data_IF_414849214167
#
_entry.id   IF_414849214167
#
_cell.length_a   1.000
_cell.length_b   1.000
_cell.length_c   1.000
_cell.angle_alpha   90.00
_cell.angle_beta   90.00
_cell.angle_gamma   90.00
#
_symmetry.space_group_name_H-M   'P 1'
#
loop_
_entity.id
_entity.type
_entity.pdbx_description
1 polymer ?
#
# COMPACT_ATOMS: atom_id res chain seq x y z
N UNK A 1 22.77 11.55 16.18
CA UNK A 1 21.34 10.42 16.14
C UNK A 1 21.14 10.00 14.63
N UNK A 2 20.38 9.01 14.17
CA UNK A 2 20.20 8.81 12.99
C UNK A 2 18.59 9.65 12.75
N UNK A 3 18.39 10.36 11.57
CA UNK A 3 16.80 11.14 11.80
C UNK A 3 15.95 9.17 11.42
N UNK A 4 15.10 9.70 12.33
CA UNK A 4 13.98 8.79 12.05
C UNK A 4 13.38 8.77 10.34
N UNK A 5 12.91 7.20 10.05
CA UNK A 5 12.66 7.64 8.79
C UNK A 5 11.06 7.63 8.38
N UNK A 6 10.56 8.14 7.36
CA UNK A 6 9.31 8.44 7.22
C UNK A 6 8.22 7.06 7.21
N UNK A 7 6.94 7.12 7.48
CA UNK A 7 6.35 6.58 7.20
C UNK A 7 5.27 7.30 5.15
N UNK A 8 5.42 5.98 4.98
CA UNK A 8 4.49 6.43 3.59
C UNK A 8 3.79 5.57 3.29
N UNK A 9 2.19 6.03 2.85
CA UNK A 9 1.54 5.66 2.39
C UNK A 9 1.02 5.42 0.94
N UNK A 10 1.24 4.19 0.19
CA UNK A 10 0.81 4.29 -1.24
C UNK A 10 -0.89 3.64 -1.39
N UNK A 11 -2.12 4.44 -1.98
CA UNK A 11 -3.07 3.90 -1.98
C UNK A 11 -3.45 4.39 -3.79
N UNK A 12 -4.32 3.51 -3.78
CA UNK A 12 -5.29 3.92 -5.39
C UNK A 12 -5.94 3.08 -5.36
N UNK A 13 -6.94 2.87 -6.36
CA UNK A 13 -7.91 1.81 -6.79
C UNK A 13 -7.56 0.94 -7.81
N UNK A 14 -7.86 -0.34 -7.59
CA UNK A 14 -7.17 -1.53 -7.92
C UNK A 14 -7.51 -1.48 -9.53
N UNK A 15 -6.14 -1.76 -10.20
CA UNK A 15 -5.96 -1.72 -11.37
C UNK A 15 -5.32 -0.39 -11.49
N UNK A 16 -5.00 0.48 -10.62
CA UNK A 16 -4.48 2.22 -11.30
C UNK A 16 -2.71 2.01 -11.36
N UNK A 17 -2.60 0.41 -11.10
CA UNK A 17 -0.40 0.40 -11.45
C UNK A 17 -0.01 0.50 -10.26
N UNK A 18 -0.32 1.22 -9.30
CA UNK A 18 0.46 0.97 -7.92
C UNK A 18 1.74 -0.41 -8.02
N UNK A 19 1.91 -1.44 -8.03
CA UNK A 19 3.02 -2.67 -7.86
C UNK A 19 3.89 -1.63 -9.21
N UNK A 20 3.49 -2.01 -9.97
CA UNK A 20 4.58 -0.84 -11.76
C UNK A 20 5.06 0.20 -11.24
N UNK A 21 4.43 1.46 -10.56
CA UNK A 21 5.14 2.26 -10.72
C UNK A 21 6.05 2.57 -9.02
N UNK A 22 5.36 1.62 -8.44
CA UNK A 22 6.21 1.34 -6.79
C UNK A 22 7.56 0.51 -7.42
N UNK A 23 7.61 -0.20 -8.29
CA UNK A 23 8.85 -0.76 -8.60
C UNK A 23 9.68 -0.12 -9.25
N UNK A 24 9.41 1.31 -10.17
CA UNK A 24 9.81 2.07 -10.96
C UNK A 24 10.81 2.67 -9.78
N UNK A 25 10.03 3.23 -8.96
CA UNK A 25 10.56 4.54 -8.01
C UNK A 25 11.64 3.64 -6.43
N UNK A 26 11.28 2.09 -6.49
CA UNK A 26 12.34 2.04 -5.33
C UNK A 26 13.63 1.64 -5.92
N UNK A 27 13.76 1.80 -7.27
CA UNK A 27 15.26 1.43 -7.89
C UNK A 27 16.25 2.78 -7.74
N UNK A 28 15.48 3.54 -6.85
CA UNK A 28 16.01 5.16 -6.53
C UNK A 28 16.66 4.43 -4.72
N UNK A 29 17.88 4.42 -4.37
CA UNK A 29 18.70 4.30 -3.62
C UNK A 29 18.74 5.33 -2.65
N UNK A 30 18.91 6.29 -3.48
CA UNK A 30 19.09 7.90 -2.59
C UNK A 30 17.58 7.52 -1.28
N UNK A 31 16.31 7.64 -1.73
CA UNK A 31 15.50 7.17 -1.07
C UNK A 31 15.57 6.65 0.06
N UNK A 32 16.58 5.41 0.31
CA UNK A 32 16.46 4.55 1.73
C UNK A 32 15.37 4.11 1.58
N UNK A 33 14.65 3.39 0.71
CA UNK A 33 13.39 2.40 1.22
C UNK A 33 13.27 1.24 1.58
N UNK A 34 12.45 0.71 2.76
CA UNK A 34 11.75 -0.50 3.26
C UNK A 34 10.66 -0.44 2.92
N UNK A 35 10.26 -1.80 1.61
CA UNK A 35 9.16 -2.30 1.44
C UNK A 35 8.33 -3.37 3.06
N UNK A 36 7.26 -2.71 3.24
CA UNK A 36 6.54 -3.31 4.49
C UNK A 36 5.99 -4.37 3.84
N UNK A 37 6.50 -5.35 4.94
CA UNK A 37 6.41 -6.67 4.81
C UNK A 37 4.82 -7.21 5.59
N UNK A 38 3.75 -7.12 5.33
CA UNK A 38 2.44 -7.71 5.74
C UNK A 38 2.04 -8.87 6.31
N UNK A 39 1.42 -8.88 7.94
CA UNK A 39 0.95 -10.20 8.30
C UNK A 39 -0.02 -10.98 7.38
N UNK A 40 -0.33 -12.14 7.61
CA UNK A 40 -1.20 -12.88 6.99
C UNK A 40 -1.74 -13.80 7.93
N UNK A 41 -3.17 -14.29 7.70
CA UNK A 41 -3.38 -15.59 8.06
C UNK A 41 -3.83 -17.08 7.25
N UNK A 42 -3.76 -16.60 6.33
CA UNK A 42 -3.87 -16.88 4.84
C UNK A 42 -2.50 -18.70 4.88
N UNK A 43 -2.81 -19.69 4.83
CA UNK A 43 -1.77 -20.71 4.65
C UNK A 43 -0.46 -19.94 3.69
N UNK A 44 0.37 -20.05 3.32
CA UNK A 44 1.97 -19.70 2.52
C UNK A 44 1.74 -20.87 1.68
N UNK A 45 1.69 -20.17 0.68
CA UNK A 45 1.74 -20.74 -1.18
C UNK A 45 3.73 -21.57 -1.31
N UNK A 46 3.61 -22.31 -2.20
CA UNK A 46 4.49 -22.89 -2.26
C UNK A 46 5.80 -21.75 -3.20
N UNK A 47 5.30 -20.81 -3.68
CA UNK A 47 6.44 -20.09 -4.16
C UNK A 47 6.96 -18.44 -3.17
N UNK A 48 6.27 -18.88 -1.98
CA UNK A 48 6.05 -17.56 -1.11
C UNK A 48 6.76 -17.84 -0.28
N UNK A 49 7.70 -16.96 0.43
CA UNK A 49 8.74 -16.80 1.77
C UNK A 49 8.40 -16.04 2.64
N UNK A 50 8.20 -17.02 3.72
CA UNK A 50 8.52 -16.13 5.30
C UNK A 50 8.94 -14.73 5.12
N UNK A 51 8.61 -14.10 6.19
CA UNK A 51 9.44 -12.47 6.06
C UNK A 51 9.49 -11.70 4.87
N UNK A 52 9.31 -11.89 3.58
CA UNK A 52 9.95 -11.29 2.41
C UNK A 52 8.16 -10.97 1.36
N UNK A 53 7.66 -12.07 1.28
CA UNK A 53 6.02 -11.82 1.08
C UNK A 53 5.23 -11.89 1.98
N UNK A 54 5.31 -12.44 2.98
CA UNK A 54 4.17 -11.81 4.33
C UNK A 54 4.66 -12.79 5.64
N UNK A 55 4.36 -12.15 6.48
CA UNK A 55 4.26 -12.63 7.82
C UNK A 55 3.37 -14.24 8.02
N UNK A 56 3.77 -15.27 7.76
CA UNK A 56 2.55 -16.05 7.69
C UNK A 56 2.12 -16.52 9.64
N UNK A 57 0.99 -16.52 9.89
CA UNK A 57 0.74 -16.80 11.22
C UNK A 57 -0.37 -17.33 11.19
N UNK A 58 -0.97 -18.05 12.30
CA UNK A 58 -2.38 -18.95 12.54
C UNK A 58 -3.51 -17.43 12.94
N UNK A 59 -4.96 -17.67 12.55
CA UNK A 59 -5.81 -16.63 12.79
C UNK A 59 -6.07 -16.54 14.29
N UNK A 60 -5.60 -17.63 15.18
CA UNK A 60 -5.94 -17.04 17.06
C UNK A 60 -4.71 -16.35 16.61
N UNK A 61 -3.45 -16.35 16.31
CA UNK A 61 -1.94 -15.36 16.82
C UNK A 61 -2.47 -13.99 16.04
N UNK A 62 -3.27 -14.14 14.76
CA UNK A 62 -3.86 -12.77 13.97
C UNK A 62 -4.70 -11.86 15.09
N UNK A 63 -5.90 -12.78 15.22
CA UNK A 63 -6.75 -12.68 16.65
C UNK A 63 -5.97 -11.52 17.74
N UNK A 64 -5.07 -12.36 18.30
CA UNK A 64 -4.59 -11.62 19.11
C UNK A 64 -3.79 -10.04 19.16
N UNK A 65 -2.99 -10.44 17.85
CA UNK A 65 -2.51 -9.21 17.45
C UNK A 65 -3.01 -7.92 17.29
N UNK A 66 -4.81 -8.14 16.25
CA UNK A 66 -5.55 -7.22 16.80
C UNK A 66 -6.08 -6.47 18.12
N UNK A 67 -6.26 -7.54 18.78
CA UNK A 67 -6.67 -7.35 20.32
C UNK A 67 -5.66 -6.72 20.95
N UNK A 68 -4.43 -6.65 20.68
CA UNK A 68 -3.10 -6.27 21.47
C UNK A 68 -2.94 -4.91 20.89
N UNK A 69 -3.72 -4.30 19.88
CA UNK A 69 -3.03 -3.30 18.75
C UNK A 69 -1.66 -3.02 18.21
N UNK A 70 -1.41 -4.46 17.80
CA UNK A 70 0.00 -4.49 17.38
C UNK A 70 0.15 -4.00 15.82
N UNK A 71 -1.37 -4.09 15.24
CA UNK A 71 -1.41 -3.64 13.63
C UNK A 71 -1.30 -1.94 13.62
N UNK A 72 -1.37 -1.35 12.42
CA UNK A 72 -1.11 -0.24 12.00
C UNK A 72 -2.48 -0.02 11.08
N UNK A 73 -2.98 -1.32 10.34
CA UNK A 73 -4.02 -1.67 9.69
C UNK A 73 -4.22 -3.00 9.61
N UNK A 74 -5.73 -3.13 9.69
CA UNK A 74 -6.08 -5.26 9.63
C UNK A 74 -7.57 -4.82 7.87
N UNK A 75 -7.37 -5.90 7.57
CA UNK A 75 -8.62 -5.95 6.33
C UNK A 75 -8.89 -7.87 6.92
N UNK A 76 -10.07 -8.10 6.41
CA UNK A 76 -10.46 -9.64 6.19
C UNK A 76 -10.77 -9.89 4.93
N UNK A 77 -10.38 -10.54 4.48
CA UNK A 77 -10.47 -10.80 2.66
C UNK A 77 -10.63 -12.31 2.11
N UNK A 78 -11.71 -12.98 1.95
CA UNK A 78 -12.16 -14.58 1.81
C UNK A 78 -11.42 -15.11 3.22
N UNK A 79 -12.06 -14.80 4.08
CA UNK A 79 -11.86 -15.33 5.62
C UNK A 79 -10.46 -15.65 6.13
N UNK A 80 -9.54 -14.51 5.54
CA UNK A 80 -8.32 -14.69 5.89
C UNK A 80 -7.59 -13.05 6.43
N UNK A 81 -6.92 -12.90 7.40
CA UNK A 81 -6.77 -11.86 7.63
C UNK A 81 -5.53 -11.57 7.35
N UNK A 82 -5.09 -9.57 6.55
CA UNK A 82 -4.03 -9.45 5.92
C UNK A 82 -3.93 -8.05 6.85
N UNK A 83 -3.00 -7.68 7.29
CA UNK A 83 -2.09 -6.24 7.82
C UNK A 83 -0.71 -6.51 8.43
N UNK A 84 -1.12 -4.85 8.70
CA UNK A 84 0.62 -3.84 8.82
C UNK A 84 1.07 -3.96 9.93
N UNK A 85 2.51 -4.94 10.66
CA UNK A 85 2.81 -5.20 11.96
C UNK A 85 3.52 -3.53 12.49
N UNK A 86 2.73 -3.11 13.21
CA UNK A 86 3.57 -1.86 13.65
C UNK A 86 4.86 -2.07 14.32
N UNK A 87 5.51 -3.13 15.33
CA UNK A 87 6.63 -3.05 15.51
C UNK A 87 7.43 -2.90 14.64
N UNK A 88 7.53 -3.68 13.74
CA UNK A 88 8.34 -4.15 12.09
C UNK A 88 8.08 -2.88 11.63
N UNK A 89 7.35 -1.95 11.30
CA UNK A 89 7.17 -0.89 11.12
C UNK A 89 8.16 0.25 11.25
N UNK A 90 7.78 0.48 12.83
CA UNK A 90 8.34 1.12 13.96
C UNK A 90 9.79 1.11 13.77
N UNK A 91 10.40 -0.29 14.06
CA UNK A 91 11.79 -0.71 13.86
C UNK A 91 12.72 -0.16 12.63
N UNK A 92 12.08 -0.34 11.33
CA UNK A 92 12.61 -0.34 10.45
C UNK A 92 13.07 1.69 10.04
N UNK A 93 11.96 2.23 10.28
CA UNK A 93 12.01 3.92 10.66
C UNK A 93 12.69 4.40 11.54
N UNK A 94 12.94 3.61 12.79
CA UNK A 94 14.11 4.08 13.92
C UNK A 94 15.18 3.56 13.41
N UNK A 95 15.35 2.66 12.54
CA UNK A 95 16.72 1.71 11.90
C UNK A 95 16.95 3.34 10.78
N UNK A 96 16.18 4.05 10.08
CA UNK A 96 16.16 5.14 9.57
C UNK A 96 15.68 5.14 7.98
N UNK A 97 14.84 3.89 7.79
CA UNK A 97 14.82 3.25 6.39
C UNK A 97 13.13 4.41 6.77
N UNK A 98 13.07 4.46 5.09
CA UNK A 98 11.76 5.67 4.80
C UNK A 98 10.34 3.97 4.39
N UNK A 99 9.67 3.91 5.16
CA UNK A 99 8.80 2.64 5.23
C UNK A 99 7.42 2.71 4.51
N UNK A 100 7.97 2.19 3.30
CA UNK A 100 6.64 2.17 2.51
C UNK A 100 5.83 1.14 2.54
N UNK A 101 4.39 1.42 2.69
CA UNK A 101 2.99 0.87 2.97
C UNK A 101 2.01 0.94 1.67
N UNK A 102 2.05 -0.32 0.55
CA UNK A 102 1.11 0.18 -0.35
C UNK A 102 -0.05 -1.07 0.57
N UNK A 103 -1.45 0.06 0.28
CA UNK A 103 -2.43 -0.79 1.06
C UNK A 103 -3.39 0.00 0.41
N UNK A 104 -4.50 -0.44 0.79
CA UNK A 104 -6.50 -0.30 0.01
C UNK A 104 -6.29 0.83 1.20
N UNK A 105 -7.69 1.79 0.79
CA UNK A 105 -7.96 2.97 1.08
C UNK A 105 -8.33 3.06 2.68
N UNK A 106 -9.11 1.79 3.18
CA UNK A 106 -9.51 1.58 4.03
C UNK A 106 -8.47 1.36 5.43
N UNK A 107 -7.27 0.98 4.60
CA UNK A 107 -6.37 0.37 5.61
C UNK A 107 -5.51 1.79 5.49
N UNK A 108 -5.47 2.77 5.07
CA UNK A 108 -4.84 3.89 4.97
C UNK A 108 -5.63 5.01 5.70
N UNK A 109 -6.58 4.66 6.21
CA UNK A 109 -7.23 5.75 6.79
C UNK A 109 -7.05 5.34 8.13
N UNK A 110 -6.94 4.00 8.43
CA UNK A 110 -6.37 3.30 9.84
C UNK A 110 -5.05 3.88 9.93
N UNK A 111 -4.20 3.81 9.36
CA UNK A 111 -2.68 4.55 9.20
C UNK A 111 -2.52 5.77 9.99
N UNK A 112 -3.14 6.79 8.65
CA UNK A 112 -3.56 8.09 8.76
C UNK A 112 -4.19 8.30 10.46
N UNK A 113 -4.85 7.91 10.71
CA UNK A 113 -5.32 7.96 11.65
C UNK A 113 -4.71 7.76 13.28
N UNK A 114 -4.02 6.77 12.94
CA UNK A 114 -2.76 6.57 14.05
C UNK A 114 -1.58 7.50 14.11
N UNK A 115 -1.34 7.74 12.70
CA UNK A 115 0.24 8.23 12.36
C UNK A 115 -0.51 9.68 11.48
N UNK A 116 -0.75 10.48 12.25
CA UNK A 116 -1.18 11.59 11.14
C UNK A 116 0.05 12.29 10.44
N UNK A 117 1.08 12.42 11.18
CA UNK A 117 2.02 12.62 10.34
C UNK A 117 3.04 12.19 8.79
N UNK A 118 1.99 10.34 8.84
CA UNK A 118 2.57 9.90 7.26
C UNK A 118 2.11 10.60 6.31
N UNK A 119 3.19 10.48 5.57
CA UNK A 119 3.13 10.53 3.85
C UNK A 119 2.13 10.08 2.79
N UNK A 120 1.12 10.74 2.98
CA UNK A 120 -0.05 9.84 2.02
C UNK A 120 -0.04 10.06 0.57
N UNK A 121 -0.28 9.15 -0.46
CA UNK A 121 0.07 9.31 -1.74
C UNK A 121 -0.84 8.82 -2.49
N UNK A 122 -1.80 9.44 -2.99
CA UNK A 122 -2.85 8.46 -3.62
C UNK A 122 -2.88 8.27 -5.25
N UNK A 123 -2.61 7.20 -6.25
CA UNK A 123 -2.10 7.09 -7.16
C UNK A 123 -3.72 7.29 -8.30
N UNK A 124 -4.40 7.91 -9.33
CA UNK A 124 -5.19 8.07 -9.89
C UNK A 124 -4.84 7.35 -11.59
N UNK A 125 -5.82 6.99 -12.21
CA UNK A 125 -5.49 6.57 -13.46
C UNK A 125 -6.05 7.92 -14.16
N UNK A 126 -5.34 8.42 -15.50
CA UNK A 126 -5.80 9.23 -16.17
C UNK A 126 -7.32 9.56 -16.73
N UNK A 127 -8.20 8.32 -16.53
CA UNK A 127 -9.92 8.43 -16.65
C UNK A 127 -10.20 6.60 -15.91
N UNK A 128 -11.79 7.06 -15.92
CA UNK A 128 -12.18 5.48 -15.38
C UNK A 128 -12.62 4.67 -16.48
N UNK A 129 -12.32 4.89 -17.46
CA UNK A 129 -12.68 4.51 -18.84
C UNK A 129 -11.33 3.76 -19.08
N UNK A 130 -10.07 4.29 -18.94
CA UNK A 130 -8.46 3.50 -19.00
C UNK A 130 -8.53 2.63 -17.64
N UNK A 131 -8.90 3.11 -16.93
CA UNK A 131 -8.74 1.93 -15.47
C UNK A 131 -9.93 0.75 -15.86
N UNK A 132 -10.64 0.70 -16.15
CA UNK A 132 -11.39 0.02 -16.85
C UNK A 132 -10.72 -0.92 -17.97
N UNK A 133 -10.26 -0.22 -19.23
CA UNK A 133 -9.64 -0.95 -19.66
C UNK A 133 -8.50 -2.13 -19.47
N UNK A 134 -7.90 -1.35 -18.21
CA UNK A 134 -6.75 -2.11 -17.40
C UNK A 134 -6.98 -3.34 -16.23
N UNK A 135 -7.98 -3.06 -16.15
CA UNK A 135 -9.02 -3.94 -15.59
C UNK A 135 -9.61 -5.01 -16.32
N UNK A 136 -9.77 -4.66 -17.38
CA UNK A 136 -10.00 -6.09 -18.07
C UNK A 136 -8.83 -6.75 -18.83
N UNK A 137 -7.80 -6.06 -19.26
CA UNK A 137 -7.19 -6.50 -20.12
C UNK A 137 -6.24 -7.91 -19.48
N UNK A 138 -6.31 -7.81 -18.31
CA UNK A 138 -5.94 -8.49 -17.74
C UNK A 138 -6.88 -10.26 -17.74
N UNK A 139 -7.52 -10.03 -18.74
CA UNK A 139 -7.95 -11.20 -19.21
C UNK A 139 -8.75 -12.28 -17.89
N UNK A 140 -8.75 -12.38 -17.02
CA UNK A 140 -8.63 -13.45 -15.78
C UNK A 140 -10.05 -13.23 -14.56
N UNK A 141 -10.70 -12.63 -14.88
CA UNK A 141 -12.38 -12.12 -14.21
C UNK A 141 -13.76 -12.23 -14.72
N UNK A 142 -14.47 -13.09 -14.44
CA UNK A 142 -15.75 -12.98 -14.42
C UNK A 142 -16.03 -11.12 -14.96
N UNK A 143 -17.24 -11.63 -15.81
CA UNK A 143 -17.46 -9.45 -15.73
C UNK A 143 -18.65 -9.21 -14.45
N UNK A 144 -18.71 -10.28 -13.77
CA UNK A 144 -19.48 -9.71 -12.42
C UNK A 144 -18.14 -8.71 -11.69
N UNK A 145 -16.73 -9.58 -11.70
CA UNK A 145 -16.13 -9.19 -10.85
C UNK A 145 -15.40 -7.77 -11.11
N UNK A 146 -15.29 -7.35 -12.51
CA UNK A 146 -15.03 -6.26 -13.10
C UNK A 146 -15.76 -5.69 -12.68
N UNK A 147 -16.95 -5.78 -12.68
CA UNK A 147 -18.41 -4.21 -12.56
C UNK A 147 -18.20 -4.10 -10.36
N UNK A 148 -17.85 -4.56 -10.25
CA UNK A 148 -17.51 -4.67 -8.76
C UNK A 148 -16.46 -4.28 -8.67
N UNK A 149 -15.18 -4.31 -9.41
CA UNK A 149 -14.13 -3.48 -8.77
C UNK A 149 -14.15 -1.97 -9.35
N UNK A 150 -15.01 -2.04 -10.63
CA UNK A 150 -15.23 -0.17 -11.02
C UNK A 150 -15.89 0.08 -9.97
N UNK A 151 -17.19 -0.35 -9.23
CA UNK A 151 -17.88 0.35 -8.65
C UNK A 151 -17.27 0.66 -7.03
N UNK A 152 -15.82 -0.23 -6.57
CA UNK A 152 -15.35 -0.24 -5.38
C UNK A 152 -14.12 0.68 -5.83
N UNK A 153 -13.28 1.40 -7.08
CA UNK A 153 -12.53 1.74 -7.21
C UNK A 153 -13.43 3.59 -7.70
N UNK A 154 -14.48 4.24 -8.18
CA UNK A 154 -15.62 5.23 -7.98
C UNK A 154 -15.42 5.31 -6.31
N UNK A 155 -16.04 4.54 -5.49
CA UNK A 155 -15.77 4.69 -3.95
C UNK A 155 -15.05 5.33 -3.46
N UNK A 156 -13.81 4.54 -4.18
CA UNK A 156 -12.32 4.71 -3.63
C UNK A 156 -11.41 6.46 -4.03
N UNK A 157 -11.87 6.66 -5.68
CA UNK A 157 -11.57 7.97 -5.91
C UNK A 157 -12.48 9.19 -5.06
N UNK A 158 -13.62 8.88 -4.68
CA UNK A 158 -14.08 9.64 -3.29
C UNK A 158 -13.55 10.30 -2.46
N UNK A 159 -12.39 9.51 -2.01
CA UNK A 159 -11.33 9.71 -0.81
C UNK A 159 -10.31 10.46 -1.06
N UNK A 160 -9.98 10.86 -2.42
CA UNK A 160 -8.76 11.67 -2.88
C UNK A 160 -8.21 12.92 -1.88
N UNK A 161 -9.33 13.83 -1.44
CA UNK A 161 -9.27 15.06 -0.40
C UNK A 161 -8.91 14.55 0.79
N UNK A 162 -8.82 13.20 1.49
CA UNK A 162 -7.86 12.71 2.44
C UNK A 162 -6.61 12.31 2.53
N UNK A 163 -5.85 12.46 1.58
CA UNK A 163 -4.40 12.16 1.03
C UNK A 163 -3.92 13.81 0.85
N UNK A 164 -2.19 13.96 1.36
CA UNK A 164 -1.75 14.60 0.70
C UNK A 164 -1.19 15.23 -0.23
N UNK A 165 -0.95 14.43 -1.51
CA UNK A 165 -0.65 14.27 -2.66
C UNK A 165 -1.52 13.10 -3.85
N UNK A 166 -1.98 13.86 -4.55
CA UNK A 166 -2.28 13.10 -5.65
C UNK A 166 -2.21 13.04 -7.12
N UNK A 167 -1.35 11.70 -7.25
CA UNK A 167 -0.73 11.68 -8.64
C UNK A 167 -1.45 10.75 -9.96
N UNK A 168 -1.48 11.56 -11.26
CA UNK A 168 -1.92 10.69 -12.05
C UNK A 168 -1.30 10.01 -12.46
N UNK A 169 -1.00 8.35 -12.87
CA UNK A 169 -0.84 7.47 -13.25
C UNK A 169 -0.94 7.49 -14.99
N UNK A 170 -0.87 8.31 -15.81
CA UNK A 170 -0.57 8.28 -17.36
C UNK A 170 0.37 7.69 -17.99
N UNK A 171 1.66 8.32 -17.11
CA UNK A 171 2.52 7.82 -17.90
C UNK A 171 3.70 6.91 -16.39
N UNK A 172 3.72 5.81 -16.26
CA UNK A 172 4.44 5.12 -15.41
C UNK A 172 6.01 5.99 -14.69
N UNK A 173 6.88 6.44 -15.56
CA UNK A 173 8.07 6.80 -15.43
C UNK A 173 7.94 7.96 -14.66
N UNK A 174 7.38 8.71 -15.35
CA UNK A 174 6.68 10.38 -14.76
C UNK A 174 6.20 10.22 -12.84
N UNK A 175 4.84 9.03 -12.80
CA UNK A 175 4.13 9.12 -11.84
C UNK A 175 5.39 8.61 -10.80
N UNK A 176 6.44 8.14 -10.90
CA UNK A 176 7.43 7.18 -10.51
C UNK A 176 8.56 8.15 -10.00
N UNK A 177 8.61 9.18 -11.31
CA UNK A 177 9.52 10.72 -10.36
C UNK A 177 8.98 11.52 -9.62
N UNK A 178 7.70 11.93 -9.88
CA UNK A 178 7.40 12.50 -8.98
C UNK A 178 6.81 11.67 -7.72
N UNK A 179 6.81 10.99 -6.99
CA UNK A 179 6.72 10.53 -6.26
C UNK A 179 7.99 10.58 -5.48
N UNK A 180 8.84 10.01 -6.26
CA UNK A 180 10.41 9.95 -6.25
C UNK A 180 11.31 11.73 -5.19
N UNK A 181 10.10 12.63 -5.91
CA UNK A 181 10.14 13.89 -5.71
C UNK A 181 9.75 14.56 -4.14
N UNK A 182 8.46 13.70 -4.23
CA UNK A 182 8.35 14.32 -3.25
C UNK A 182 8.31 13.16 -2.06
N UNK A 183 8.92 12.36 -2.15
CA UNK A 183 9.21 11.44 -0.75
C UNK A 183 11.01 12.22 -0.39
N UNK A 184 11.70 12.65 -1.22
CA UNK A 184 13.06 13.38 -1.23
C UNK A 184 12.59 14.80 -0.49
N UNK A 185 11.88 15.72 -0.83
CA UNK A 185 11.10 16.72 -0.05
C UNK A 185 11.06 16.92 1.45
N UNK A 186 9.98 15.33 1.98
CA UNK A 186 9.80 15.19 3.17
C UNK A 186 11.03 14.75 3.82
N UNK A 187 12.31 14.22 3.23
CA UNK A 187 13.39 13.72 3.91
C UNK A 187 14.36 14.82 4.34
N UNK A 188 14.43 16.06 3.63
CA UNK A 188 14.70 17.07 4.32
C UNK A 188 14.37 17.56 5.94
#
# INVERSE_FOLDING_TARGET
MKKRGLLIILSGPSGVGKGTVRAKFSQDESLNLAYSVSMTSREKRDNETEGVDYFFVSQEEFKKAIKNGELLEWTEFVGNYYGTPLQYVEKLRDEGKNVLLEIEVEGAKEVQRKCPEALSIFLIPPSMAELERRIRGRKTEPEEIVQQRLAKAEREMNMLSQYKYVICNDEVDLAAELISVIIKWHMK
#
